data_IF_497425205107
#
_entry.id   IF_497425205107
#
_cell.length_a   1.000
_cell.length_b   1.000
_cell.length_c   1.000
_cell.angle_alpha   90.00
_cell.angle_beta   90.00
_cell.angle_gamma   90.00
#
_symmetry.space_group_name_H-M   'P 1'
#
loop_
_entity.id
_entity.type
_entity.pdbx_description
1 polymer ?
#
# COMPACT_ATOMS: atom_id res chain seq x y z
N UNK A 1 -17.64 -0.75 -23.36
CA UNK A 1 -17.06 -1.18 -21.45
C UNK A 1 -17.31 -0.30 -20.73
N UNK A 2 -17.72 -0.79 -19.21
CA UNK A 2 -17.52 0.03 -18.49
C UNK A 2 -15.77 0.59 -17.85
N UNK A 3 -15.63 1.91 -17.56
CA UNK A 3 -14.42 1.87 -17.17
C UNK A 3 -14.11 0.81 -15.79
N UNK A 4 -13.88 0.06 -15.54
CA UNK A 4 -13.94 -1.10 -14.44
C UNK A 4 -12.98 0.13 -13.41
N UNK A 5 -11.70 0.07 -13.94
CA UNK A 5 -10.37 0.76 -13.18
C UNK A 5 -11.10 1.76 -11.78
N UNK A 6 -12.09 3.11 -12.50
CA UNK A 6 -12.55 4.21 -11.96
C UNK A 6 -13.38 3.42 -11.03
N UNK A 7 -14.35 2.58 -11.63
CA UNK A 7 -15.13 1.91 -10.41
C UNK A 7 -14.78 1.18 -9.55
N UNK A 8 -14.39 0.51 -9.56
CA UNK A 8 -13.51 -0.17 -8.21
C UNK A 8 -12.44 0.77 -7.46
N UNK A 9 -12.10 1.75 -8.09
CA UNK A 9 -11.33 2.70 -7.47
C UNK A 9 -11.92 3.59 -6.50
N UNK A 10 -13.34 3.62 -6.65
CA UNK A 10 -14.18 5.22 -6.59
C UNK A 10 -15.42 4.38 -5.57
N UNK A 11 -15.42 2.93 -5.51
CA UNK A 11 -16.60 2.48 -4.92
C UNK A 11 -16.13 0.96 -4.29
N UNK A 12 -14.96 0.33 -4.64
CA UNK A 12 -14.54 -0.75 -3.90
C UNK A 12 -13.42 -0.78 -3.08
N UNK A 13 -14.26 -1.96 -1.64
CA UNK A 13 -13.00 -1.78 -0.67
C UNK A 13 -11.71 -2.50 -1.36
N UNK A 14 -10.85 -2.11 -0.87
CA UNK A 14 -9.30 -2.08 -0.97
C UNK A 14 -8.42 -2.76 0.08
N UNK A 15 -7.41 -2.92 -0.28
CA UNK A 15 -6.40 -3.07 0.29
C UNK A 15 -4.89 -2.72 -0.45
N UNK A 16 -4.28 -1.66 0.54
CA UNK A 16 -2.80 -1.32 0.26
C UNK A 16 -1.96 -1.90 0.46
N UNK A 17 -1.11 -2.51 -0.09
CA UNK A 17 0.14 -2.93 0.07
C UNK A 17 1.11 -2.15 0.23
N UNK A 18 2.40 -2.34 1.04
CA UNK A 18 3.60 -1.64 1.37
C UNK A 18 4.39 -2.38 0.60
N UNK A 19 5.02 -2.83 -0.83
CA UNK A 19 6.28 -3.62 -1.02
C UNK A 19 7.45 -3.30 -0.59
N UNK A 20 7.75 -1.87 -0.70
CA UNK A 20 9.32 -1.77 0.04
C UNK A 20 9.64 -2.03 1.41
N UNK A 21 10.98 -1.93 1.69
CA UNK A 21 10.75 -2.36 3.26
C UNK A 21 12.34 -1.32 3.47
N UNK A 22 11.67 -0.03 4.06
CA UNK A 22 12.72 1.74 4.21
C UNK A 22 13.80 0.69 4.91
N UNK A 23 14.60 -0.28 5.69
CA UNK A 23 15.26 -0.80 6.67
C UNK A 23 16.32 -1.77 5.24
N UNK A 24 15.59 -1.78 3.90
CA UNK A 24 16.52 -1.98 2.99
C UNK A 24 17.25 -1.37 1.86
N UNK A 25 17.93 -1.49 1.26
CA UNK A 25 18.70 -0.28 0.59
C UNK A 25 18.96 -1.09 -0.79
N UNK A 26 19.20 0.10 -2.01
CA UNK A 26 19.12 -0.76 -3.85
C UNK A 26 18.77 -1.98 -3.93
N UNK A 27 19.47 -3.55 -4.04
CA UNK A 27 19.34 -4.19 -4.50
C UNK A 27 18.57 -5.14 -3.85
N UNK A 28 18.76 -4.68 -2.49
CA UNK A 28 18.05 -5.19 -1.38
C UNK A 28 16.36 -5.08 -1.43
N UNK A 29 16.44 -3.99 -1.22
CA UNK A 29 15.14 -3.24 -1.68
C UNK A 29 14.18 -3.53 -2.70
N UNK A 30 14.88 -3.36 -3.74
CA UNK A 30 14.44 -3.98 -5.16
C UNK A 30 13.82 -5.31 -5.07
N UNK A 31 14.58 -6.43 -4.61
CA UNK A 31 14.47 -7.36 -4.47
C UNK A 31 13.42 -8.09 -3.82
N UNK A 32 13.10 -7.72 -2.78
CA UNK A 32 12.15 -7.42 -1.66
C UNK A 32 10.35 -6.84 -2.03
N UNK A 33 10.83 -5.92 -2.37
CA UNK A 33 9.81 -5.28 -3.63
C UNK A 33 8.78 -6.39 -4.37
N UNK A 34 9.86 -6.77 -5.26
CA UNK A 34 9.78 -7.52 -6.35
C UNK A 34 8.97 -9.56 -5.91
N UNK A 35 9.42 -9.28 -4.59
CA UNK A 35 9.00 -10.76 -4.00
C UNK A 35 7.93 -10.40 -3.27
N UNK A 36 7.42 -9.55 -2.29
CA UNK A 36 6.23 -9.02 -1.94
C UNK A 36 5.14 -9.00 -3.40
N UNK A 37 5.47 -8.00 -4.34
CA UNK A 37 4.43 -8.02 -5.15
C UNK A 37 4.02 -9.34 -6.23
N UNK A 38 5.57 -10.01 -6.27
CA UNK A 38 4.74 -11.60 -6.87
C UNK A 38 4.17 -12.54 -5.80
N UNK A 39 4.38 -12.58 -4.38
CA UNK A 39 3.48 -13.47 -3.66
C UNK A 39 2.26 -12.68 -3.78
N UNK A 40 1.87 -11.29 -3.52
CA UNK A 40 0.29 -10.92 -3.64
C UNK A 40 0.00 -11.57 -4.86
N UNK A 41 0.86 -11.15 -5.79
CA UNK A 41 -0.32 -11.47 -7.06
C UNK A 41 -0.67 -13.31 -7.23
N UNK A 42 0.50 -14.20 -6.59
CA UNK A 42 0.68 -15.73 -7.12
C UNK A 42 -0.70 -16.05 -5.77
N UNK A 43 -1.47 -14.92 -4.75
CA UNK A 43 -2.37 -15.50 -4.29
C UNK A 43 -3.69 -14.59 -4.71
N UNK A 44 -3.92 -14.28 -5.53
CA UNK A 44 -4.99 -13.41 -6.69
C UNK A 44 -5.02 -14.16 -7.85
N UNK A 45 -4.57 -14.54 -8.36
CA UNK A 45 -3.73 -15.50 -9.84
C UNK A 45 -4.06 -16.81 -10.01
N UNK A 46 -4.61 -18.09 -9.98
CA UNK A 46 -4.60 -19.41 -10.26
C UNK A 46 -3.59 -19.11 -12.21
N UNK A 47 -3.35 -20.41 -12.48
CA UNK A 47 -2.95 -20.29 -13.50
C UNK A 47 -3.85 -20.25 -15.03
N UNK A 48 -5.09 -20.90 -15.20
CA UNK A 48 -6.19 -21.01 -15.83
C UNK A 48 -7.12 -19.69 -15.33
N UNK A 49 -6.83 -18.69 -14.67
CA UNK A 49 -8.14 -17.82 -14.32
C UNK A 49 -7.95 -16.45 -15.48
N UNK A 50 -9.06 -15.98 -16.15
CA UNK A 50 -9.57 -15.38 -16.77
C UNK A 50 -9.21 -14.17 -16.50
N UNK A 51 -8.01 -13.26 -17.49
CA UNK A 51 -7.69 -11.78 -17.00
C UNK A 51 -7.49 -10.99 -17.96
N UNK A 52 -7.86 -9.78 -17.44
CA UNK A 52 -7.92 -8.11 -18.09
C UNK A 52 -6.41 -7.68 -17.75
N UNK A 53 -5.61 -7.61 -18.97
CA UNK A 53 -4.11 -7.05 -19.28
C UNK A 53 -4.90 -5.54 -19.37
N UNK A 54 -4.93 -4.43 -18.41
CA UNK A 54 -4.95 -3.55 -18.98
C UNK A 54 -3.39 -2.22 -18.93
N UNK A 55 -3.02 -1.61 -19.97
CA UNK A 55 -2.19 -1.15 -20.23
C UNK A 55 -2.62 0.91 -20.27
N UNK A 56 -2.35 1.79 -19.86
CA UNK A 56 -2.44 3.38 -19.79
C UNK A 56 -1.46 3.45 -20.04
N UNK A 57 -1.21 4.86 -21.38
CA UNK A 57 0.12 5.92 -20.89
C UNK A 57 -0.83 6.59 -21.77
N UNK A 58 -0.47 8.18 -20.78
CA UNK A 58 -0.97 9.25 -21.39
C UNK A 58 0.18 10.28 -21.87
N UNK A 59 -0.32 10.76 -23.27
CA UNK A 59 0.35 11.39 -23.97
C UNK A 59 -0.43 13.03 -24.23
N UNK A 60 0.63 13.74 -24.76
CA UNK A 60 -0.11 15.15 -25.16
C UNK A 60 -0.36 15.50 -26.55
N UNK A 61 -1.36 15.73 -26.60
CA UNK A 61 -2.12 16.10 -27.65
C UNK A 61 -1.48 17.08 -29.25
N UNK A 62 -0.06 17.63 -28.52
CA UNK A 62 1.46 18.13 -29.27
C UNK A 62 1.99 17.73 -29.39
N UNK A 63 2.06 16.58 -29.21
CA UNK A 63 3.41 15.38 -29.14
C UNK A 63 3.39 14.89 -30.82
N UNK A 64 3.93 15.22 -31.70
CA UNK A 64 4.00 14.60 -33.09
C UNK A 64 4.68 13.14 -33.66
N UNK A 65 4.91 12.50 -32.14
CA UNK A 65 5.27 11.39 -32.27
C UNK A 65 5.34 10.73 -31.06
N UNK A 66 4.51 9.60 -31.17
CA UNK A 66 4.05 9.15 -29.96
C UNK A 66 4.80 7.90 -29.68
N UNK A 67 5.57 7.47 -29.02
CA UNK A 67 6.26 5.82 -28.98
C UNK A 67 5.50 5.04 -28.48
N UNK A 68 5.68 3.87 -29.90
CA UNK A 68 5.09 2.79 -29.93
C UNK A 68 5.21 1.78 -28.70
N UNK A 69 3.89 0.93 -27.79
CA UNK A 69 4.63 0.95 -27.20
C UNK A 69 4.30 -1.13 -27.01
N UNK A 70 5.85 -1.67 -27.08
CA UNK A 70 5.94 -2.89 -27.57
C UNK A 70 5.11 -4.10 -25.99
N UNK A 71 3.69 -4.72 -26.26
CA UNK A 71 2.67 -5.01 -25.06
C UNK A 71 2.53 -6.37 -25.02
N UNK A 72 3.49 -6.92 -26.27
CA UNK A 72 3.54 -8.38 -26.74
C UNK A 72 4.46 -8.91 -26.16
N UNK A 73 5.42 -8.06 -25.67
CA UNK A 73 6.90 -8.83 -24.84
C UNK A 73 6.09 -9.37 -23.16
N UNK A 74 4.60 -8.61 -22.67
CA UNK A 74 4.58 -8.99 -21.61
C UNK A 74 3.80 -10.33 -22.08
N UNK A 75 3.54 -10.96 -22.79
CA UNK A 75 2.81 -12.35 -22.75
C UNK A 75 4.21 -13.46 -23.22
N UNK A 76 3.94 -15.25 -23.21
CA UNK A 76 4.38 -16.06 -23.28
C UNK A 76 3.78 -15.70 -24.85
N UNK A 77 2.89 -16.22 -25.39
CA UNK A 77 1.94 -16.39 -26.24
C UNK A 77 1.47 -15.16 -27.27
N UNK A 78 1.41 -15.08 -28.61
CA UNK A 78 0.55 -14.34 -29.55
C UNK A 78 -0.41 -14.08 -29.11
N UNK A 79 -0.55 -12.60 -28.74
CA UNK A 79 -1.60 -11.89 -28.68
C UNK A 79 -2.86 -12.54 -29.74
N UNK A 80 -3.99 -12.70 -29.58
CA UNK A 80 -5.14 -13.60 -30.46
C UNK A 80 -5.49 -11.82 -31.07
N UNK A 81 -6.09 -11.12 -29.40
CA UNK A 81 -6.97 -9.81 -29.50
C UNK A 81 -6.51 -8.77 -28.68
N UNK A 82 -6.64 -7.72 -29.44
CA UNK A 82 -6.22 -6.39 -28.32
C UNK A 82 -6.87 -5.23 -28.91
N UNK A 83 -7.27 -5.27 -28.06
CA UNK A 83 -8.56 -3.58 -28.14
C UNK A 83 -7.53 -2.40 -27.48
N UNK A 84 -8.14 -1.20 -28.21
CA UNK A 84 -7.98 -0.04 -27.56
C UNK A 84 -8.55 0.84 -28.22
N UNK A 85 -8.96 2.24 -26.68
CA UNK A 85 -9.73 3.50 -27.12
C UNK A 85 -8.56 4.13 -26.18
N UNK A 86 -9.19 5.81 -26.72
CA UNK A 86 -8.56 6.60 -25.77
C UNK A 86 -9.77 7.40 -24.89
N UNK A 87 -8.99 7.52 -23.95
CA UNK A 87 -9.90 8.30 -22.63
C UNK A 87 -9.63 9.47 -22.12
N UNK A 88 -10.23 10.56 -22.06
CA UNK A 88 -9.76 11.58 -21.10
C UNK A 88 -8.73 11.36 -20.09
N UNK A 89 -7.86 12.38 -19.50
CA UNK A 89 -6.49 12.59 -18.92
C UNK A 89 -6.57 11.98 -17.90
N UNK A 90 -6.54 10.61 -17.58
CA UNK A 90 -6.41 9.97 -16.09
C UNK A 90 -6.45 10.61 -15.11
N UNK A 91 -5.69 11.69 -14.64
CA UNK A 91 -5.84 12.44 -13.66
C UNK A 91 -6.29 13.54 -13.54
N UNK A 92 -6.68 14.30 -14.30
CA UNK A 92 -7.50 15.57 -14.52
C UNK A 92 -8.44 15.34 -16.17
N UNK A 93 -9.26 14.57 -15.99
CA UNK A 93 -10.32 14.31 -17.05
C UNK A 93 -10.85 16.25 -17.47
N UNK A 94 -10.35 17.26 -17.31
CA UNK A 94 -10.60 18.57 -17.57
C UNK A 94 -9.49 18.99 -18.27
N UNK A 95 -8.68 18.51 -18.18
CA UNK A 95 -6.88 18.81 -18.95
C UNK A 95 -7.22 18.51 -20.74
N UNK A 96 -7.24 19.05 -21.04
CA UNK A 96 -8.17 19.26 -22.99
C UNK A 96 -6.65 18.97 -23.59
N UNK A 97 -5.67 19.58 -22.71
CA UNK A 97 -4.03 18.90 -23.46
C UNK A 97 -3.31 17.46 -23.89
N UNK A 98 -3.99 16.78 -22.47
CA UNK A 98 -3.59 15.68 -22.51
C UNK A 98 -4.76 14.83 -22.40
N UNK A 99 -4.56 13.08 -23.05
CA UNK A 99 -5.36 11.98 -23.16
C UNK A 99 -4.50 10.87 -22.84
N UNK A 100 -5.50 9.81 -22.30
CA UNK A 100 -5.18 8.55 -21.81
C UNK A 100 -5.16 7.37 -22.78
N UNK A 101 -3.76 6.42 -23.86
CA UNK A 101 -4.46 5.94 -24.60
C UNK A 101 -4.75 4.05 -23.26
N UNK A 102 -5.49 3.90 -23.85
CA UNK A 102 -5.78 2.74 -23.00
C UNK A 102 -5.55 1.28 -24.08
N UNK A 103 -5.44 0.30 -23.77
CA UNK A 103 -4.90 -1.18 -24.32
C UNK A 103 -5.60 -2.21 -23.82
N UNK A 104 -6.27 -3.23 -24.21
CA UNK A 104 -6.71 -4.12 -23.51
C UNK A 104 -6.35 -5.67 -23.97
N UNK A 105 -6.12 -6.24 -23.13
CA UNK A 105 -6.32 -7.78 -23.81
C UNK A 105 -6.51 -8.75 -22.91
N UNK A 106 -7.41 -9.71 -23.69
CA UNK A 106 -7.73 -10.92 -22.63
C UNK A 106 -6.82 -12.34 -22.67
N UNK A 107 -6.41 -12.51 -21.76
CA UNK A 107 -5.40 -13.78 -21.58
C UNK A 107 -5.80 -14.93 -20.13
N UNK A 108 -5.39 -16.14 -20.38
CA UNK A 108 -5.24 -16.50 -18.91
C UNK A 108 -3.84 -16.02 -18.16
N UNK A 109 -4.06 -16.23 -16.91
CA UNK A 109 -2.81 -15.46 -16.00
C UNK A 109 -1.45 -16.38 -16.45
N UNK A 110 -1.51 -17.77 -16.46
CA UNK A 110 0.02 -18.71 -17.22
C UNK A 110 0.16 -17.84 -18.62
N UNK A 111 -0.69 -17.06 -19.49
CA UNK A 111 0.37 -16.18 -20.53
C UNK A 111 0.91 -15.17 -20.48
N UNK A 112 0.52 -14.57 -19.18
CA UNK A 112 1.38 -13.49 -18.68
C UNK A 112 2.93 -13.65 -18.12
N UNK A 113 3.99 -13.14 -18.46
CA UNK A 113 5.38 -13.12 -18.42
C UNK A 113 5.59 -12.16 -17.00
N UNK A 114 4.82 -12.77 -15.51
CA UNK A 114 4.62 -11.34 -14.37
C UNK A 114 5.92 -11.56 -14.00
N UNK A 115 7.01 -12.52 -13.46
CA UNK A 115 8.36 -11.70 -13.25
C UNK A 115 8.59 -10.51 -14.25
N UNK A 116 8.45 -10.74 -15.46
CA UNK A 116 8.89 -9.56 -16.57
C UNK A 116 7.84 -8.10 -16.25
N UNK A 117 6.63 -8.35 -15.60
CA UNK A 117 5.57 -7.07 -15.49
C UNK A 117 5.71 -6.91 -14.63
N UNK A 118 5.88 -7.28 -13.29
CA UNK A 118 6.44 -6.75 -12.50
C UNK A 118 8.02 -6.00 -12.34
N UNK A 119 9.06 -6.68 -12.44
CA UNK A 119 10.29 -6.18 -12.81
C UNK A 119 10.02 -5.08 -14.05
N UNK A 120 9.43 -4.48 -14.88
CA UNK A 120 9.23 -3.34 -15.09
C UNK A 120 8.32 -2.44 -14.84
N UNK A 121 8.01 -2.74 -13.91
CA UNK A 121 7.16 -1.47 -13.65
C UNK A 121 7.85 -1.18 -12.12
N UNK A 122 8.86 -1.75 -11.47
CA UNK A 122 9.67 -1.32 -10.42
C UNK A 122 10.84 -0.60 -11.06
N UNK A 123 11.10 -1.13 -12.32
CA UNK A 123 12.69 -0.39 -12.54
C UNK A 123 12.38 0.74 -13.06
N UNK A 124 10.75 1.53 -13.28
CA UNK A 124 11.04 2.96 -13.84
C UNK A 124 10.94 3.77 -12.45
N UNK A 125 11.13 3.14 -11.09
CA UNK A 125 11.49 4.20 -10.02
C UNK A 125 13.60 3.96 -10.06
N UNK A 126 13.73 2.97 -10.45
CA UNK A 126 15.38 2.95 -10.66
C UNK A 126 15.93 3.13 -11.98
N UNK A 127 14.98 3.85 -12.87
CA UNK A 127 15.94 3.90 -14.20
C UNK A 127 16.31 3.31 -14.59
N UNK A 128 16.06 1.45 -14.71
CA UNK A 128 16.39 0.24 -15.45
C UNK A 128 15.85 0.07 -16.21
N UNK A 129 16.04 -0.74 -17.45
CA UNK A 129 15.52 -1.50 -17.78
C UNK A 129 14.86 -3.18 -17.72
N UNK A 130 14.07 -3.50 -17.91
CA UNK A 130 12.93 -3.19 -18.83
C UNK A 130 11.89 -2.24 -17.72
N UNK A 131 11.54 -1.22 -18.65
CA UNK A 131 10.50 0.00 -17.96
C UNK A 131 9.09 -0.53 -18.61
N UNK A 132 7.77 -0.59 -17.87
CA UNK A 132 6.47 -1.15 -18.09
C UNK A 132 6.28 -0.05 -19.41
N UNK A 133 6.04 1.31 -19.31
CA UNK A 133 6.16 2.69 -20.25
C UNK A 133 4.38 3.04 -20.76
N UNK A 134 3.86 2.94 -18.72
CA UNK A 134 2.84 2.83 -18.61
C UNK A 134 2.16 1.97 -17.48
N UNK A 135 1.25 2.73 -17.25
CA UNK A 135 0.50 2.11 -16.28
C UNK A 135 0.08 0.59 -16.30
N UNK A 136 0.11 -0.41 -15.46
CA UNK A 136 -0.67 -1.79 -16.02
C UNK A 136 -1.44 -2.33 -14.64
N UNK A 137 -2.86 -2.52 -15.20
CA UNK A 137 -3.27 -2.84 -14.01
C UNK A 137 -4.12 -4.43 -14.78
N UNK A 138 -4.38 -5.20 -13.53
CA UNK A 138 -4.85 -6.86 -13.68
C UNK A 138 -6.31 -7.07 -13.30
N UNK A 139 -7.04 -7.60 -13.69
CA UNK A 139 -8.38 -7.59 -13.14
C UNK A 139 -8.53 -9.26 -13.84
N UNK A 140 -8.75 -9.97 -12.52
CA UNK A 140 -8.79 -11.60 -12.45
C UNK A 140 -10.10 -11.50 -12.63
N UNK A 141 -11.31 -12.17 -13.63
CA UNK A 141 -12.45 -11.94 -13.77
C UNK A 141 -12.79 -13.16 -13.10
N UNK A 142 -11.85 -14.25 -12.91
CA UNK A 142 -12.45 -15.06 -11.91
C UNK A 142 -12.87 -15.15 -10.81
N UNK A 143 -12.19 -14.08 -10.02
CA UNK A 143 -12.45 -13.63 -8.61
C UNK A 143 -13.07 -12.09 -8.05
N UNK A 144 -12.92 -11.60 -9.62
CA UNK A 144 -13.34 -10.44 -9.04
C UNK A 144 -12.22 -9.84 -8.25
N UNK A 145 -10.95 -9.63 -8.95
CA UNK A 145 -9.64 -8.61 -8.12
C UNK A 145 -9.43 -7.69 -8.80
N UNK A 146 -9.36 -6.84 -9.33
CA UNK A 146 -7.97 -5.77 -9.71
C UNK A 146 -7.04 -5.37 -8.53
N UNK A 147 -6.08 -5.80 -9.58
CA UNK A 147 -4.33 -5.49 -8.80
C UNK A 147 -3.46 -4.24 -9.79
N UNK A 148 -2.73 -3.90 -9.11
CA UNK A 148 -2.35 -2.29 -9.41
C UNK A 148 -0.87 -2.25 -8.43
N UNK A 149 0.42 -3.19 -9.10
CA UNK A 149 1.43 -2.11 -8.60
C UNK A 149 1.70 -1.08 -9.38
N UNK A 150 2.03 0.40 -8.83
CA UNK A 150 1.98 1.52 -9.62
C UNK A 150 3.29 1.91 -9.43
N UNK A 151 4.44 1.06 -8.27
CA UNK A 151 5.95 1.43 -8.39
C UNK A 151 6.36 0.80 -7.45
N UNK A 152 7.89 0.98 -7.24
CA UNK A 152 8.39 0.47 -6.08
C UNK A 152 7.89 0.08 -4.86
N UNK A 153 7.04 1.01 -4.14
CA UNK A 153 6.51 1.35 -2.81
C UNK A 153 5.36 0.50 -2.33
N UNK A 154 4.48 0.40 -3.37
CA UNK A 154 2.94 0.23 -3.22
C UNK A 154 2.28 -0.77 -4.04
N UNK A 155 1.38 -1.16 -3.63
CA UNK A 155 0.26 -2.35 -4.99
C UNK A 155 -0.73 -2.05 -3.78
N UNK A 156 -2.11 -1.51 -5.10
CA UNK A 156 -3.35 -2.04 -4.54
C UNK A 156 -4.06 -2.76 -5.00
N UNK A 157 -5.11 -3.20 -4.08
CA UNK A 157 -5.77 -4.45 -4.52
C UNK A 157 -7.48 -3.86 -4.14
N UNK A 158 -7.96 -4.11 -5.35
CA UNK A 158 -9.92 -3.67 -5.56
C UNK A 158 -10.90 -5.05 -5.52
N UNK A 159 -11.80 -4.87 -4.84
CA UNK A 159 -12.74 -5.91 -5.56
C UNK A 159 -14.00 -5.13 -5.56
N UNK A 160 -15.04 -5.25 -6.07
CA UNK A 160 -16.24 -5.42 -6.21
C UNK A 160 -17.17 -5.91 -4.63
N UNK A 161 -16.46 -7.38 -3.63
CA UNK A 161 -17.11 -7.85 -3.03
C UNK A 161 -15.77 -7.57 -1.58
N UNK A 162 -15.80 -7.58 -0.50
CA UNK A 162 -14.86 -7.48 0.25
C UNK A 162 -14.64 -8.86 0.81
N UNK A 163 -15.80 -10.34 0.85
CA UNK A 163 -15.19 -11.18 0.87
C UNK A 163 -14.06 -11.91 -0.12
N UNK A 164 -14.32 -11.35 -1.36
CA UNK A 164 -12.95 -11.69 -2.23
C UNK A 164 -11.32 -11.45 -2.03
N UNK A 165 -11.36 -10.34 -0.60
CA UNK A 165 -10.13 -9.46 -0.30
C UNK A 165 -9.64 -10.27 1.25
N UNK A 166 -10.36 -10.82 1.70
CA UNK A 166 -10.87 -11.17 3.19
C UNK A 166 -9.92 -12.55 3.09
N UNK A 167 -9.24 -13.32 2.60
CA UNK A 167 -7.70 -14.28 2.56
C UNK A 167 -7.31 -13.08 2.34
N UNK A 168 -7.20 -12.29 1.51
CA UNK A 168 -5.71 -11.87 1.41
C UNK A 168 -5.52 -10.77 2.30
N UNK A 169 -6.07 -10.28 3.26
CA UNK A 169 -6.02 -9.25 3.82
C UNK A 169 -5.58 -10.27 4.98
N UNK A 170 -6.00 -11.44 5.77
CA UNK A 170 -5.30 -12.30 6.68
C UNK A 170 -4.24 -12.43 6.34
N UNK A 171 -3.80 -13.26 4.77
CA UNK A 171 -2.49 -13.91 4.74
C UNK A 171 -1.28 -13.13 4.80
N UNK A 172 -1.53 -11.52 4.02
CA UNK A 172 -0.51 -10.69 4.22
C UNK A 172 -1.19 -9.53 4.60
N UNK A 173 -1.35 -9.46 5.68
CA UNK A 173 -1.91 -8.77 7.24
C UNK A 173 -0.30 -8.09 7.31
N UNK A 174 0.77 -8.21 7.54
CA UNK A 174 1.64 -7.66 7.97
C UNK A 174 2.65 -7.03 7.39
N UNK A 175 2.01 -6.90 5.72
CA UNK A 175 2.17 -5.80 4.41
C UNK A 175 1.57 -4.87 3.75
N UNK A 176 0.22 -5.16 4.92
CA UNK A 176 -0.75 -3.80 4.68
C UNK A 176 -0.03 -2.09 5.47
N UNK A 177 -0.27 -1.43 4.47
CA UNK A 177 0.60 0.20 4.91
C UNK A 177 0.31 0.34 5.68
N UNK A 178 0.55 0.86 7.28
CA UNK A 178 0.08 1.10 8.35
C UNK A 178 -0.63 2.77 7.98
N UNK A 179 -0.21 3.10 7.11
CA UNK A 179 -0.97 4.43 6.72
C UNK A 179 -2.42 4.90 6.72
N UNK A 180 -2.85 3.68 5.78
CA UNK A 180 -4.22 2.96 5.51
C UNK A 180 -4.83 1.68 6.79
N UNK A 181 -3.89 1.11 7.41
CA UNK A 181 -4.28 0.14 8.25
C UNK A 181 -5.73 1.04 8.90
N UNK A 182 -5.79 1.28 9.72
CA UNK A 182 -7.35 1.84 10.81
C UNK A 182 -8.41 1.59 9.71
N UNK A 183 -8.10 2.36 8.25
CA UNK A 183 -9.15 2.38 7.48
C UNK A 183 -9.62 0.87 7.31
N UNK A 184 -8.36 0.14 6.54
CA UNK A 184 -8.59 -0.95 6.20
C UNK A 184 -9.05 -2.08 7.15
N UNK A 185 -8.74 -2.09 7.98
CA UNK A 185 -9.16 -2.92 9.80
C UNK A 185 -10.55 -2.61 9.61
N UNK A 186 -11.36 -1.48 9.24
CA UNK A 186 -12.56 -1.49 9.79
C UNK A 186 -13.62 -1.85 8.57
N UNK A 187 -12.77 -1.77 6.83
CA UNK A 187 -13.26 -2.26 5.86
C UNK A 187 -13.47 -3.74 6.13
N UNK A 188 -12.78 -4.52 7.16
CA UNK A 188 -13.28 -5.94 7.44
C UNK A 188 -13.46 -6.11 8.65
N UNK A 189 -14.12 -5.33 9.54
CA UNK A 189 -14.20 -5.51 10.68
C UNK A 189 -14.16 -6.34 11.30
N UNK A 190 -12.82 -6.25 11.35
CA UNK A 190 -11.30 -7.22 12.11
C UNK A 190 -10.31 -5.71 12.52
N UNK A 191 -9.11 -6.72 13.75
CA UNK A 191 -8.11 -5.52 13.94
C UNK A 191 -8.61 -4.63 14.78
N UNK A 192 -8.29 -2.89 14.12
CA UNK A 192 -8.94 -1.99 14.68
C UNK A 192 -10.71 -1.35 14.44
N UNK A 193 -11.30 -2.07 14.02
CA UNK A 193 -12.31 -1.81 13.24
C UNK A 193 -13.58 -1.76 14.73
N UNK A 194 -14.27 -1.00 14.87
CA UNK A 194 -14.87 -0.63 15.74
C UNK A 194 -14.26 0.39 16.76
N UNK A 195 -13.03 1.22 17.22
CA UNK A 195 -12.35 1.79 17.73
C UNK A 195 -12.79 3.43 16.95
N UNK A 196 -13.00 4.22 17.70
CA UNK A 196 -12.96 5.14 17.40
C UNK A 196 -12.33 6.72 17.97
N UNK A 197 -11.42 7.22 17.08
CA UNK A 197 -11.16 8.98 17.85
C UNK A 197 -12.27 9.95 17.65
N UNK A 198 -12.17 9.76 19.03
CA UNK A 198 -13.52 11.44 19.06
C UNK A 198 -12.68 12.68 18.65
N UNK A 199 -13.29 13.65 17.98
CA UNK A 199 -12.58 15.01 17.90
C UNK A 199 -12.01 16.02 18.94
N UNK A 200 -12.76 15.69 20.04
CA UNK A 200 -11.30 16.00 21.20
C UNK A 200 -10.29 15.02 20.98
N UNK A 201 -10.17 14.26 21.66
CA UNK A 201 -9.35 12.93 21.10
C UNK A 201 -8.05 13.98 19.84
N UNK A 202 -8.31 13.46 18.67
CA UNK A 202 -7.84 13.62 17.52
C UNK A 202 -7.05 15.63 17.82
N UNK A 203 -8.08 16.68 18.30
CA UNK A 203 -7.60 17.66 18.37
C UNK A 203 -6.45 17.86 19.68
N UNK A 204 -6.84 17.50 20.28
CA UNK A 204 -5.57 16.99 21.95
C UNK A 204 -4.51 16.10 21.04
N UNK A 205 -4.57 15.36 20.08
CA UNK A 205 -2.87 14.53 19.81
C UNK A 205 -2.84 15.29 18.85
N UNK A 206 -3.21 16.09 17.84
CA UNK A 206 -2.75 16.78 17.30
C UNK A 206 -2.07 18.41 17.58
N UNK A 207 -2.50 18.87 18.69
CA UNK A 207 -2.09 19.90 19.42
C UNK A 207 -0.95 19.66 20.32
N UNK A 208 -1.00 18.37 20.63
CA UNK A 208 0.32 17.72 21.19
C UNK A 208 1.71 17.29 20.26
N UNK A 209 0.83 16.75 19.44
CA UNK A 209 2.18 16.38 18.25
C UNK A 209 2.82 17.61 17.56
N UNK A 210 1.89 18.65 16.97
CA UNK A 210 2.90 19.83 16.61
C UNK A 210 3.73 20.76 17.56
N UNK A 211 3.01 20.43 19.05
CA UNK A 211 3.57 21.42 19.72
C UNK A 211 5.41 20.83 19.92
N UNK A 212 5.33 19.41 20.13
CA UNK A 212 6.64 18.29 20.29
C UNK A 212 7.35 18.22 19.00
N UNK A 213 6.83 18.32 17.87
CA UNK A 213 7.58 18.49 16.34
C UNK A 213 8.28 19.78 16.49
N UNK A 214 7.56 21.54 16.78
CA UNK A 214 8.32 22.41 16.92
C UNK A 214 8.79 22.47 17.61
N UNK A 215 9.26 21.75 19.67
CA UNK A 215 9.88 22.38 20.48
C UNK A 215 11.25 21.09 19.98
N UNK A 216 11.18 20.02 19.31
CA UNK A 216 12.11 19.51 18.52
C UNK A 216 13.14 20.18 17.66
N UNK A 217 12.89 21.69 17.23
CA UNK A 217 13.59 22.47 16.14
C UNK A 217 13.80 21.63 15.26
N UNK A 218 13.24 20.12 14.71
CA UNK A 218 13.31 19.36 13.57
C UNK A 218 12.89 20.22 12.33
N UNK A 219 13.78 20.89 11.41
CA UNK A 219 13.44 21.39 9.98
C UNK A 219 12.56 20.27 8.82
N UNK A 220 10.89 20.20 8.96
CA UNK A 220 10.44 18.58 8.14
C UNK A 220 10.84 18.72 6.27
N UNK A 221 11.53 20.21 6.26
CA UNK A 221 11.34 20.44 4.74
C UNK A 221 12.83 20.34 4.26
N UNK A 222 13.82 19.14 5.27
CA UNK A 222 15.02 18.90 5.03
C UNK A 222 14.74 17.05 5.38
N UNK A 223 16.21 16.70 5.82
CA UNK A 223 16.39 14.88 5.78
C UNK A 223 15.65 15.30 7.56
N UNK A 224 14.86 14.38 8.01
CA UNK A 224 14.27 14.83 9.28
C UNK A 224 13.93 12.74 9.38
N UNK A 225 13.75 12.03 9.40
CA UNK A 225 13.82 10.32 9.78
C UNK A 225 14.38 10.66 10.85
N UNK A 226 13.96 9.88 12.19
CA UNK A 226 13.95 9.40 13.23
C UNK A 226 13.79 8.24 13.69
N UNK A 227 14.02 7.69 14.62
CA UNK A 227 13.89 6.54 15.05
C UNK A 227 12.61 7.24 16.46
N UNK A 228 11.37 6.92 15.93
CA UNK A 228 9.91 7.08 16.56
C UNK A 228 9.93 5.91 17.43
N UNK A 229 9.86 6.08 18.78
CA UNK A 229 9.15 5.52 19.63
C UNK A 229 8.12 5.50 20.45
N UNK A 230 7.01 4.74 20.66
CA UNK A 230 5.54 4.80 20.97
C UNK A 230 5.51 3.78 22.46
N UNK A 231 5.08 4.51 23.38
CA UNK A 231 5.20 3.49 24.73
C UNK A 231 3.64 3.46 24.92
N UNK A 232 3.48 2.44 25.24
CA UNK A 232 2.50 1.67 26.00
C UNK A 232 2.97 1.16 27.41
N UNK A 233 1.39 1.42 27.98
CA UNK A 233 0.99 0.32 29.03
C UNK A 233 0.14 -0.38 29.17
N UNK A 234 -0.11 -2.39 29.14
CA UNK A 234 -1.19 -2.43 28.56
C UNK A 234 -1.40 -3.33 29.73
N UNK A 235 -2.56 -4.08 30.26
CA UNK A 235 -3.11 -5.05 30.72
C UNK A 235 -2.59 -6.50 30.48
N UNK A 236 -2.54 -7.25 31.83
CA UNK A 236 -1.52 -8.30 31.33
C UNK A 236 -2.51 -9.80 30.72
N UNK A 237 -3.73 -9.54 30.83
CA UNK A 237 -4.72 -10.06 29.75
C UNK A 237 -4.69 -9.87 28.80
N UNK A 238 -4.40 -8.61 27.91
CA UNK A 238 -4.53 -8.11 26.56
C UNK A 238 -2.52 -8.28 25.90
N UNK A 239 -2.18 -8.53 26.92
CA UNK A 239 -0.82 -8.00 26.21
C UNK A 239 -0.26 -8.61 25.30
N UNK A 240 -0.45 -10.30 25.30
CA UNK A 240 0.08 -11.06 24.11
C UNK A 240 -1.02 -10.65 23.21
N UNK A 241 -2.27 -10.47 23.21
CA UNK A 241 -2.88 -9.97 21.68
C UNK A 241 -2.34 -8.76 21.60
N UNK A 242 -2.33 -7.93 22.30
CA UNK A 242 -1.39 -6.61 21.67
C UNK A 242 -0.43 -6.84 21.03
N UNK A 243 0.56 -7.62 21.49
CA UNK A 243 1.82 -8.05 20.63
C UNK A 243 1.77 -8.61 19.58
N UNK A 244 1.05 -9.35 19.41
CA UNK A 244 1.02 -10.10 18.12
C UNK A 244 -0.23 -9.20 16.86
N UNK A 245 -0.98 -8.09 17.34
CA UNK A 245 -1.38 -7.06 16.43
C UNK A 245 -0.45 -6.10 16.30
N UNK A 246 0.29 -5.72 17.14
CA UNK A 246 1.71 -5.04 16.33
C UNK A 246 2.81 -5.57 15.68
N UNK A 247 2.59 -6.77 15.70
CA UNK A 247 4.10 -7.22 15.05
C UNK A 247 3.77 -7.80 13.49
N UNK A 248 2.07 -7.68 13.21
CA UNK A 248 1.57 -7.61 11.76
C UNK A 248 1.35 -6.29 11.31
N UNK A 249 2.06 -5.09 12.34
CA UNK A 249 2.43 -4.11 11.55
C UNK A 249 3.95 -3.92 10.94
N UNK A 250 4.47 -2.73 10.27
CA UNK A 250 5.57 -2.60 9.81
C UNK A 250 6.42 -2.20 11.37
N UNK A 251 6.07 -1.59 12.76
CA UNK A 251 6.72 -1.66 14.01
C UNK A 251 6.82 -2.38 14.50
N UNK A 252 8.66 -2.59 15.22
CA UNK A 252 9.03 -3.10 15.44
C UNK A 252 8.89 -3.37 17.36
N UNK A 253 8.19 -4.28 17.70
CA UNK A 253 7.72 -4.29 19.15
C UNK A 253 8.75 -5.31 19.91
N UNK A 254 9.18 -4.36 20.94
CA UNK A 254 9.41 -5.03 22.44
C UNK A 254 8.61 -4.83 23.47
N UNK A 255 8.42 -6.30 24.62
CA UNK A 255 7.82 -6.05 25.77
C UNK A 255 9.14 -5.77 26.88
N UNK A 256 8.45 -5.31 27.85
CA UNK A 256 9.15 -4.63 28.76
C UNK A 256 8.48 -5.29 29.89
N UNK A 257 9.01 -5.33 30.95
CA UNK A 257 8.39 -5.59 32.41
C UNK A 257 8.35 -4.95 33.57
N UNK A 258 7.39 -4.27 34.03
CA UNK A 258 7.61 -3.78 35.46
C UNK A 258 5.72 -4.26 36.22
N UNK A 259 5.94 -4.53 37.23
CA UNK A 259 5.12 -5.16 38.12
C UNK A 259 3.68 -6.39 37.59
N UNK A 260 3.20 -6.99 38.62
CA UNK A 260 2.60 -8.40 38.28
C UNK A 260 1.40 -8.44 37.24
N UNK A 261 0.29 -7.21 37.43
CA UNK A 261 -0.71 -6.45 36.54
C UNK A 261 -1.07 -6.08 35.14
N UNK A 262 0.25 -5.43 34.79
CA UNK A 262 0.33 -4.47 33.52
C UNK A 262 2.20 -4.86 32.98
N UNK A 263 2.22 -4.26 31.36
CA UNK A 263 3.11 -4.95 30.86
C UNK A 263 3.68 -3.39 30.27
N UNK A 264 4.72 -3.04 29.95
CA UNK A 264 5.08 -1.64 29.36
C UNK A 264 5.23 -2.16 27.78
N UNK A 265 5.17 -1.54 26.75
CA UNK A 265 5.51 -1.92 25.73
C UNK A 265 6.19 -0.37 24.52
N UNK A 266 7.42 -0.70 24.08
CA UNK A 266 7.67 -0.03 22.50
C UNK A 266 7.55 -0.33 21.93
N UNK A 267 6.59 0.04 20.83
CA UNK A 267 6.82 0.06 19.30
C UNK A 267 7.72 0.88 18.49
N UNK A 268 8.90 0.37 17.86
CA UNK A 268 9.27 1.25 16.96
C UNK A 268 9.87 1.30 15.25
N UNK A 269 9.38 2.56 15.35
CA UNK A 269 9.74 2.84 13.57
C UNK A 269 10.84 4.03 13.36
N UNK A 270 11.71 3.90 12.24
CA UNK A 270 12.51 4.68 11.59
C UNK A 270 11.64 5.35 10.35
N UNK A 271 11.78 6.33 10.96
CA UNK A 271 10.66 7.22 9.38
C UNK A 271 10.62 8.41 9.85
N UNK A 272 10.28 9.53 8.25
CA UNK A 272 10.13 11.24 8.77
C UNK A 272 9.27 11.80 9.43
N UNK A 273 9.72 12.22 10.63
CA UNK A 273 9.33 12.50 11.17
C UNK A 273 7.96 13.50 10.83
N UNK A 274 7.38 13.83 9.59
CA UNK A 274 7.00 14.72 9.19
C UNK A 274 5.58 13.55 8.71
N UNK A 275 5.80 12.69 8.92
CA UNK A 275 4.58 11.44 8.94
C UNK A 275 4.13 11.01 10.94
N UNK A 276 4.32 11.97 11.13
CA UNK A 276 3.88 11.32 12.51
C UNK A 276 2.55 11.43 13.40
N UNK A 277 1.69 11.79 12.61
CA UNK A 277 0.04 11.74 12.84
C UNK A 277 -0.21 11.08 12.51
N UNK A 278 -0.22 10.15 11.45
CA UNK A 278 -0.77 8.91 10.97
C UNK A 278 -0.43 7.81 12.07
N UNK A 279 1.02 7.87 12.52
CA UNK A 279 1.90 7.00 13.55
C UNK A 279 0.73 7.18 15.07
N UNK A 280 0.90 8.47 15.69
CA UNK A 280 0.35 8.90 16.50
C UNK A 280 -1.19 7.96 16.61
N UNK A 281 -2.48 8.42 15.48
CA UNK A 281 -3.70 7.91 15.53
C UNK A 281 -3.62 6.69 15.64
N UNK A 282 -2.53 5.90 14.72
CA UNK A 282 -2.58 4.60 14.72
C UNK A 282 -2.49 3.51 16.20
N UNK A 283 -1.23 4.51 16.86
CA UNK A 283 -0.86 3.48 18.27
C UNK A 283 -1.97 4.09 19.35
N UNK A 284 -2.83 5.31 19.26
CA UNK A 284 -3.55 5.79 20.22
C UNK A 284 -4.99 4.83 20.37
N UNK A 285 -5.42 4.50 18.68
CA UNK A 285 -5.99 3.58 18.38
C UNK A 285 -5.84 2.02 18.88
N UNK A 286 -4.58 1.90 18.66
CA UNK A 286 -4.18 -0.06 19.88
C UNK A 286 -4.57 0.80 20.95
N UNK A 287 -3.72 1.46 21.59
CA UNK A 287 -4.04 2.13 23.09
C UNK A 287 -5.08 2.05 23.40
N UNK A 288 -6.32 2.47 23.01
CA UNK A 288 -7.55 2.66 23.49
C UNK A 288 -8.22 0.89 23.21
N UNK A 289 -7.88 0.33 22.43
CA UNK A 289 -8.58 -0.96 21.81
C UNK A 289 -7.79 -1.97 23.19
N UNK A 290 -6.74 -2.00 23.69
CA UNK A 290 -5.58 -3.03 24.04
C UNK A 290 -5.43 -2.76 25.93
N UNK A 291 -5.35 -0.79 26.14
CA UNK A 291 -4.66 -0.59 27.55
C UNK A 291 -4.58 0.84 27.23
N UNK A 292 -3.46 1.67 27.81
CA UNK A 292 -3.04 2.64 27.51
C UNK A 292 -2.20 3.19 26.56
N UNK A 293 -2.15 4.12 25.28
CA UNK A 293 -0.83 4.51 25.09
C UNK A 293 -0.21 5.82 25.56
N UNK A 294 0.76 5.87 25.84
CA UNK A 294 1.45 7.08 26.68
C UNK A 294 1.97 8.01 26.20
N UNK A 295 2.20 7.84 24.77
CA UNK A 295 2.70 8.80 23.48
C UNK A 295 3.63 8.46 23.27
N UNK A 296 4.74 9.37 22.57
CA UNK A 296 6.16 8.98 21.90
C UNK A 296 7.06 9.60 22.28
N UNK A 297 8.74 9.01 21.74
CA UNK A 297 9.58 9.66 22.04
C UNK A 297 10.42 9.67 20.84
N UNK A 298 11.55 9.81 20.41
CA UNK A 298 12.22 10.58 19.06
C UNK A 298 13.78 10.32 19.47
N UNK A 299 14.44 9.91 18.68
CA UNK A 299 16.10 10.11 18.67
C UNK A 299 16.43 10.22 16.85
N UNK A 300 17.38 10.78 16.59
CA UNK A 300 17.33 11.68 14.95
C UNK A 300 18.47 10.21 14.89
N UNK A 301 17.96 10.08 13.60
CA UNK A 301 18.40 8.81 12.98
C UNK A 301 20.02 8.95 12.26
#
# INVERSE_FOLDING_TARGET
MVNIIKEMKAHGPYIRFELGLDSLMDEAYRRESLRRALAIYRSIFGSEDDVIFIHRTSHSKSEKRVQKIHLKRFFTTRLRLMQSRTLPYEFDESDDELYTREWIVEVKAKELRMPYVLESIENVDFKRKPTSGGRIYLYNKSNDILFHMYDDRGCDVFSSDKSALLPLYHLHRKWILDYNRYEIDSIFDEGLAGIIETDEEKKLRWTLDNKKVSDSGINLRRVNTCHILHHFEIPSENADKFEREISLTSFAIRRLSITDDQFTFIATKTQALALIDYQTHLMSMFGKKYGAYKGWSFAKA
#
